data_IF_505723793871
#
_entry.id   IF_505723793871
#
_cell.length_a   1.000
_cell.length_b   1.000
_cell.length_c   1.000
_cell.angle_alpha   90.00
_cell.angle_beta   90.00
_cell.angle_gamma   90.00
#
_symmetry.space_group_name_H-M   'P 1'
#
loop_
_entity.id
_entity.type
_entity.pdbx_description
1 polymer ?
#
# COMPACT_ATOMS: atom_id res chain seq x y z
N UNK A 1 4.82 32.66 -1.81
CA UNK A 1 5.14 31.58 -3.25
C UNK A 1 4.56 30.66 -2.33
N UNK A 2 4.21 29.55 -3.64
CA UNK A 2 3.54 28.38 -3.13
C UNK A 2 5.14 27.13 -4.32
N UNK A 3 5.42 26.56 -3.29
CA UNK A 3 6.35 25.26 -3.74
C UNK A 3 5.56 24.15 -4.06
N UNK A 4 5.33 23.57 -5.18
CA UNK A 4 4.78 22.34 -5.84
C UNK A 4 5.82 20.82 -5.57
N UNK A 5 5.50 19.85 -4.40
CA UNK A 5 6.58 19.26 -4.68
C UNK A 5 5.45 17.78 -5.42
N UNK A 6 6.25 17.32 -6.20
CA UNK A 6 6.32 16.03 -6.55
C UNK A 6 6.25 14.97 -5.34
N UNK A 7 4.78 14.07 -5.50
CA UNK A 7 4.62 13.00 -4.63
C UNK A 7 5.07 11.73 -5.17
N UNK A 8 5.47 11.13 -4.34
CA UNK A 8 6.30 10.30 -4.50
C UNK A 8 5.67 8.96 -3.79
N UNK A 9 5.56 7.88 -4.61
CA UNK A 9 4.81 6.55 -4.25
C UNK A 9 5.60 5.12 -4.50
N UNK A 10 6.45 4.57 -3.08
CA UNK A 10 6.73 3.12 -3.54
C UNK A 10 5.46 2.00 -3.38
N UNK A 11 5.62 1.16 -4.62
CA UNK A 11 4.66 0.15 -3.83
C UNK A 11 5.45 -1.34 -4.70
N UNK A 12 4.74 -2.22 -3.69
CA UNK A 12 5.01 -3.36 -3.43
C UNK A 12 6.44 -3.74 -2.59
N UNK A 13 6.07 -2.76 -1.59
CA UNK A 13 7.35 -3.39 -0.44
C UNK A 13 7.13 -4.68 0.58
N UNK A 14 7.56 -5.47 0.25
CA UNK A 14 7.04 -6.66 1.43
C UNK A 14 8.57 -6.69 2.53
N UNK A 15 9.55 -5.99 2.76
CA UNK A 15 10.65 -6.43 3.83
C UNK A 15 10.43 -4.92 4.95
N UNK A 16 10.78 -5.26 6.40
CA UNK A 16 10.35 -3.89 6.91
C UNK A 16 11.52 -3.07 6.79
N UNK A 17 12.60 -3.31 6.30
CA UNK A 17 13.91 -2.76 5.97
C UNK A 17 13.70 -1.49 4.74
N UNK A 18 13.48 -2.38 4.33
CA UNK A 18 12.83 -1.76 2.77
C UNK A 18 11.96 -0.31 2.90
N UNK A 19 10.68 -0.51 3.84
CA UNK A 19 9.56 0.55 4.59
C UNK A 19 10.46 1.55 5.11
N UNK A 20 11.47 1.28 5.81
CA UNK A 20 11.75 1.86 6.49
C UNK A 20 13.28 2.85 5.95
N UNK A 21 13.67 2.11 4.74
CA UNK A 21 14.16 2.80 4.23
C UNK A 21 13.58 4.31 3.15
N UNK A 22 12.64 3.60 2.58
CA UNK A 22 11.14 4.58 1.66
C UNK A 22 11.20 5.86 2.60
N UNK A 23 10.63 5.63 3.93
CA UNK A 23 10.33 6.20 4.80
C UNK A 23 11.68 7.16 4.97
N UNK A 24 12.57 7.01 5.05
CA UNK A 24 14.06 7.94 5.45
C UNK A 24 14.26 8.45 4.18
N UNK A 25 14.14 8.38 3.31
CA UNK A 25 13.79 9.06 1.64
C UNK A 25 12.62 9.98 1.20
N UNK A 26 12.03 10.31 2.37
CA UNK A 26 10.37 10.61 2.67
C UNK A 26 9.62 10.73 1.42
N UNK A 27 9.22 9.52 1.02
CA UNK A 27 8.13 9.01 0.40
C UNK A 27 6.63 9.72 1.01
N UNK A 28 5.53 9.95 0.20
CA UNK A 28 4.35 10.41 0.53
C UNK A 28 3.19 9.01 0.46
N UNK A 29 3.78 7.80 -0.19
CA UNK A 29 2.83 6.65 0.57
C UNK A 29 3.86 5.57 -0.06
N UNK A 30 3.73 4.42 0.77
CA UNK A 30 3.67 2.98 0.60
C UNK A 30 2.79 2.25 -0.18
N UNK A 31 3.23 1.40 -0.65
CA UNK A 31 1.70 0.53 -1.42
C UNK A 31 2.19 -1.09 -0.78
N UNK A 32 1.25 -1.88 -0.71
CA UNK A 32 1.02 -2.92 0.01
C UNK A 32 0.70 -3.79 -1.66
N UNK A 33 1.11 -4.68 -1.91
CA UNK A 33 0.26 -5.86 -3.28
C UNK A 33 -0.08 -7.14 -2.46
N UNK A 34 -1.72 -7.30 -2.94
CA UNK A 34 -2.01 -8.35 -2.12
C UNK A 34 -2.94 -9.38 -3.66
N UNK A 35 -2.22 -8.80 -4.39
CA UNK A 35 -2.27 -9.95 -5.75
C UNK A 35 -1.37 -10.94 -5.75
N UNK A 36 -2.26 -12.32 -5.43
CA UNK A 36 -1.60 -13.51 -5.47
C UNK A 36 -0.67 -14.12 -6.23
N UNK A 37 -0.38 -13.53 -7.48
CA UNK A 37 -0.01 -13.94 -8.52
C UNK A 37 1.24 -12.53 -9.04
N UNK A 38 1.59 -12.15 -7.87
CA UNK A 38 2.70 -10.81 -7.95
C UNK A 38 3.73 -11.74 -6.98
N UNK A 39 5.21 -11.21 -7.12
CA UNK A 39 5.80 -11.71 -6.38
C UNK A 39 6.42 -10.63 -5.25
N UNK A 40 5.20 -9.74 -5.69
CA UNK A 40 5.73 -8.84 -3.89
C UNK A 40 4.22 -8.87 -3.34
N UNK A 41 3.62 -10.37 -3.15
CA UNK A 41 2.39 -10.09 -2.84
C UNK A 41 2.82 -10.49 -1.38
N UNK A 42 1.49 -9.50 -0.67
CA UNK A 42 1.94 -9.65 1.15
C UNK A 42 0.74 -10.15 1.30
N UNK A 43 0.33 -11.01 2.70
CA UNK A 43 -0.67 -11.15 2.99
C UNK A 43 -1.75 -9.39 4.08
N UNK A 44 -2.58 -9.75 4.34
CA UNK A 44 -3.06 -8.64 5.55
C UNK A 44 -2.41 -8.69 6.38
N UNK A 45 -1.60 -9.37 7.04
CA UNK A 45 -1.46 -9.50 8.27
C UNK A 45 -0.32 -9.49 8.44
N UNK A 46 0.92 -9.62 6.96
CA UNK A 46 2.08 -8.62 6.88
C UNK A 46 2.39 -7.48 6.48
N UNK A 47 1.35 -7.00 5.73
CA UNK A 47 0.90 -5.58 5.21
C UNK A 47 0.73 -4.76 7.02
N UNK A 48 -0.08 -5.39 7.77
CA UNK A 48 -0.73 -4.86 9.48
C UNK A 48 0.80 -4.52 9.46
N UNK A 49 1.92 -5.46 10.20
CA UNK A 49 2.86 -5.40 10.55
C UNK A 49 3.87 -4.11 9.67
N UNK A 50 3.63 -4.08 8.68
CA UNK A 50 4.56 -3.47 7.74
C UNK A 50 4.39 -1.75 8.22
N UNK A 51 2.89 -1.55 7.99
CA UNK A 51 1.93 -0.43 8.19
C UNK A 51 2.97 0.32 9.38
N UNK A 52 2.51 -0.74 10.74
CA UNK A 52 3.19 -0.12 11.59
C UNK A 52 4.44 0.50 11.69
N UNK A 53 4.70 0.75 10.76
CA UNK A 53 6.71 1.11 10.59
C UNK A 53 6.37 2.34 10.01
N UNK A 54 5.11 2.72 9.37
CA UNK A 54 4.57 4.21 8.52
C UNK A 54 4.61 5.30 10.20
N UNK A 55 4.93 6.26 9.68
CA UNK A 55 4.56 7.76 10.55
C UNK A 55 3.20 8.11 10.06
N UNK A 56 2.47 8.55 10.89
CA UNK A 56 1.03 9.20 10.17
C UNK A 56 1.15 9.87 9.05
N UNK A 57 2.38 10.57 8.32
CA UNK A 57 2.27 11.47 7.33
C UNK A 57 3.09 10.34 6.26
N UNK A 58 2.98 9.44 6.09
CA UNK A 58 3.16 8.44 4.80
C UNK A 58 1.77 7.46 4.86
N UNK A 59 1.26 7.82 3.81
CA UNK A 59 -0.01 6.77 3.25
C UNK A 59 -0.27 5.58 3.19
N UNK A 60 -0.76 4.42 3.24
CA UNK A 60 -0.91 3.08 3.25
C UNK A 60 -1.34 2.64 2.21
N UNK A 61 -1.39 2.23 0.99
CA UNK A 61 -2.26 2.14 -0.44
C UNK A 61 -2.32 0.99 -0.43
N UNK A 62 -3.33 -0.05 -0.60
CA UNK A 62 -3.56 -1.01 -0.72
C UNK A 62 -3.85 -1.50 -2.71
N UNK A 63 -3.22 -2.26 -3.19
CA UNK A 63 -3.00 -2.65 -4.51
C UNK A 63 -4.50 -4.14 -4.56
N UNK A 64 -5.08 -4.49 -4.88
CA UNK A 64 -6.23 -5.40 -5.15
C UNK A 64 -6.51 -6.03 -6.89
N UNK A 65 -6.77 -7.04 -6.93
CA UNK A 65 -6.85 -7.03 -8.50
C UNK A 65 -7.55 -8.39 -8.31
N UNK A 66 -9.01 -7.66 -8.90
CA UNK A 66 -10.26 -9.05 -8.99
C UNK A 66 -10.94 -9.48 -7.90
N UNK A 67 -10.71 -8.49 -6.64
CA UNK A 67 -11.13 -8.84 -5.20
C UNK A 67 -12.60 -8.34 -5.26
N UNK A 68 -13.21 -9.04 -4.19
CA UNK A 68 -14.81 -9.05 -3.99
C UNK A 68 -14.28 -7.28 -2.93
N UNK A 69 -15.90 -6.66 -2.92
CA UNK A 69 -15.46 -4.90 -2.15
C UNK A 69 -15.28 -5.39 -0.63
N UNK A 70 -16.10 -6.49 -0.18
CA UNK A 70 -15.69 -6.96 1.24
C UNK A 70 -14.19 -7.11 1.43
N UNK A 71 -13.58 -7.93 0.98
CA UNK A 71 -11.99 -8.19 0.74
C UNK A 71 -11.28 -7.17 1.07
N UNK A 72 -11.49 -5.99 -0.05
CA UNK A 72 -10.89 -4.50 0.38
C UNK A 72 -11.07 -4.31 1.48
N UNK A 73 -12.42 -3.96 1.79
CA UNK A 73 -13.10 -2.96 3.32
C UNK A 73 -12.43 -4.15 4.69
N UNK A 74 -11.89 -5.25 4.46
CA UNK A 74 -11.05 -5.80 5.36
C UNK A 74 -9.77 -5.72 5.53
N UNK A 75 -8.92 -5.37 4.23
CA UNK A 75 -7.80 -4.73 4.04
C UNK A 75 -7.67 -3.36 4.85
N UNK A 76 -8.69 -2.66 4.39
CA UNK A 76 -8.73 -1.21 5.21
C UNK A 76 -8.74 -1.68 6.74
N UNK A 77 -9.40 -2.19 7.22
CA UNK A 77 -10.16 -1.99 8.51
C UNK A 77 -8.41 -2.84 9.22
N UNK A 78 -8.01 -4.16 9.16
CA UNK A 78 -7.02 -4.57 9.66
C UNK A 78 -5.74 -3.88 9.15
N UNK A 79 -5.16 -3.35 8.24
CA UNK A 79 -3.92 -3.15 7.98
C UNK A 79 -4.14 -1.77 8.14
N UNK A 80 -5.14 -0.70 8.37
CA UNK A 80 -5.25 0.46 7.99
C UNK A 80 -4.78 1.18 7.04
N UNK A 81 -5.48 0.65 5.76
CA UNK A 81 -5.32 1.18 4.66
C UNK A 81 -5.81 3.03 4.34
N UNK A 82 -5.36 3.88 3.89
CA UNK A 82 -5.79 5.19 3.60
C UNK A 82 -6.28 5.32 2.20
N UNK A 83 -6.19 4.50 1.67
CA UNK A 83 -6.54 4.38 -0.61
C UNK A 83 -6.14 3.00 -0.16
N UNK A 84 -7.27 2.25 -1.22
CA UNK A 84 -7.63 1.45 -2.36
C UNK A 84 -7.68 1.35 -3.78
N UNK A 85 -6.53 1.20 -4.13
CA UNK A 85 -6.71 0.75 -5.63
C UNK A 85 -6.88 -0.73 -6.32
N UNK A 86 -8.40 -0.80 -6.91
CA UNK A 86 -8.89 -1.71 -7.24
C UNK A 86 -8.37 -1.97 -8.68
N UNK A 87 -7.83 -2.99 -9.49
CA UNK A 87 -8.24 -3.51 -10.45
C UNK A 87 -8.43 -4.55 -10.77
N UNK A 88 -9.67 -4.86 -12.02
CA UNK A 88 -9.87 -5.92 -12.04
C UNK A 88 -9.75 -5.94 -13.97
N UNK A 89 -10.12 -7.35 -14.22
CA UNK A 89 -10.75 -7.60 -15.57
C UNK A 89 -11.63 -6.66 -16.42
N UNK A 90 -11.39 -5.17 -16.62
CA UNK A 90 -12.22 -5.14 -17.85
C UNK A 90 -12.82 -5.49 -18.88
N UNK A 91 -13.87 -6.44 -18.92
CA UNK A 91 -14.46 -6.71 -20.06
C UNK A 91 -15.51 -5.85 -20.34
N UNK A 92 -14.44 -4.74 -21.17
CA UNK A 92 -15.63 -3.39 -22.00
C UNK A 92 -16.67 -3.84 -22.26
#
# INVERSE_FOLDING_TARGET
MTVQRTRVKFCGLVRPQDVDTAVALGVDAVGFVFYPKSARCVTLDEAAVLRRRLPSWVRAVGLFVNEPLNTMLEGVRRVGLDVVQAHGDETA
#
